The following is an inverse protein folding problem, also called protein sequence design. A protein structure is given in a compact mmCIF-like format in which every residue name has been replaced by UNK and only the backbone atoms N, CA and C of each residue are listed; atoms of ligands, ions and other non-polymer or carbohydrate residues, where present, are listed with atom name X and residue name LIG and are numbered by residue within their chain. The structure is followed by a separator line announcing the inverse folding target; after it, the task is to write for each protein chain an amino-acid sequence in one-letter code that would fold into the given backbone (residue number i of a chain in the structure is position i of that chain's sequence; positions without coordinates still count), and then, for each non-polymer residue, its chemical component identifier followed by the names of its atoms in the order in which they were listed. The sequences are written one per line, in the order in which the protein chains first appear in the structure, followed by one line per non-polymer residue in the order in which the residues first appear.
data_IF_288181754387
#
_entry.id   IF_288181754387
#
_cell.length_a   1.000
_cell.length_b   1.000
_cell.length_c   1.000
_cell.angle_alpha   90.00
_cell.angle_beta   90.00
_cell.angle_gamma   90.00
#
_symmetry.space_group_name_H-M   'P 1'
#
loop_
_entity.id
_entity.type
_entity.pdbx_description
1 polymer ?
#
# COMPACT_ATOMS: atom_id res chain seq x y z
N UNK A 1 -5.48 -17.60 -1.05
CA UNK A 1 -5.31 -17.25 -0.14
C UNK A 1 -4.76 -16.13 0.97
N UNK A 2 -4.81 -14.99 1.05
CA UNK A 2 -3.62 -14.34 1.89
C UNK A 2 -3.87 -14.67 3.15
N UNK A 3 -2.21 -14.92 3.32
CA UNK A 3 -1.73 -14.99 5.05
C UNK A 3 -1.47 -14.11 5.97
N UNK A 4 -2.13 -13.43 6.30
CA UNK A 4 -1.96 -11.55 6.76
C UNK A 4 -1.27 -12.01 8.28
N UNK A 5 -1.62 -12.80 8.71
CA UNK A 5 -0.92 -12.94 10.61
C UNK A 5 0.62 -13.44 10.17
N UNK A 6 0.44 -14.57 9.39
CA UNK A 6 1.73 -15.56 9.02
C UNK A 6 3.06 -14.73 8.26
N UNK A 7 2.40 -13.72 7.63
CA UNK A 7 3.65 -12.62 6.85
C UNK A 7 3.79 -11.95 7.67
N UNK A 8 3.06 -11.50 8.88
CA UNK A 8 3.40 -10.20 9.52
C UNK A 8 4.54 -10.09 10.58
N UNK A 9 5.92 -9.60 10.43
CA UNK A 9 6.53 -9.39 10.81
C UNK A 9 6.49 -8.99 12.56
N UNK A 10 5.15 -8.72 12.69
CA UNK A 10 5.05 -8.05 14.31
C UNK A 10 4.26 -9.32 14.98
N UNK A 11 3.46 -9.56 14.09
CA UNK A 11 2.56 -10.97 14.77
C UNK A 11 2.48 -12.30 14.83
N UNK A 12 3.17 -12.54 13.98
CA UNK A 12 4.13 -13.95 13.23
C UNK A 12 4.91 -14.16 14.77
N UNK A 13 5.79 -13.66 14.62
CA UNK A 13 6.67 -14.30 15.88
C UNK A 13 6.16 -14.53 17.42
N UNK A 14 5.43 -13.89 17.68
CA UNK A 14 4.49 -13.89 19.09
C UNK A 14 3.60 -14.76 19.11
N UNK A 15 2.96 -15.04 17.99
CA UNK A 15 1.24 -15.94 17.75
C UNK A 15 2.59 -17.30 18.02
N UNK A 16 3.84 -17.68 17.07
CA UNK A 16 4.53 -18.80 16.85
C UNK A 16 5.32 -19.01 18.41
N UNK A 17 5.75 -18.07 19.09
CA UNK A 17 6.25 -18.09 20.54
C UNK A 17 5.11 -18.88 21.53
N UNK A 18 3.62 -18.55 21.40
CA UNK A 18 2.86 -18.82 21.82
C UNK A 18 2.13 -20.53 21.68
N UNK A 19 2.38 -20.45 20.48
CA UNK A 19 2.34 -22.10 20.05
C UNK A 19 3.25 -23.03 20.11
N UNK A 20 4.75 -22.29 20.36
CA UNK A 20 5.37 -23.56 20.85
C UNK A 20 5.44 -23.61 22.35
N UNK A 21 4.94 -22.59 23.12
CA UNK A 21 4.82 -22.50 24.44
C UNK A 21 3.23 -24.08 24.99
N UNK A 22 2.49 -24.01 23.58
CA UNK A 22 1.38 -24.66 24.16
C UNK A 22 1.62 -26.42 23.44
N UNK A 23 3.06 -26.67 22.70
CA UNK A 23 3.48 -27.85 22.38
C UNK A 23 3.04 -27.89 21.08
N UNK A 24 2.68 -27.16 20.50
CA UNK A 24 2.69 -26.86 18.81
C UNK A 24 3.04 -26.45 18.20
N UNK A 25 4.34 -27.53 17.70
CA UNK A 25 5.19 -26.93 16.55
C UNK A 25 4.98 -26.90 15.05
N UNK A 26 5.83 -26.05 14.34
CA UNK A 26 6.34 -26.02 12.81
C UNK A 26 5.85 -27.69 12.43
N UNK A 27 5.34 -27.59 11.04
CA UNK A 27 5.44 -28.91 10.54
C UNK A 27 4.71 -30.10 11.17
N UNK A 28 3.49 -29.93 12.42
CA UNK A 28 2.66 -30.96 13.04
C UNK A 28 1.33 -30.41 12.24
N UNK A 29 0.29 -31.14 12.23
CA UNK A 29 -1.10 -31.09 11.80
C UNK A 29 -1.89 -30.26 12.81
N UNK A 30 -1.70 -30.57 14.09
CA UNK A 30 -2.30 -29.17 14.79
C UNK A 30 -1.71 -27.64 14.52
N UNK A 31 -0.61 -27.91 14.20
CA UNK A 31 0.12 -26.11 14.07
C UNK A 31 -0.70 -25.77 12.56
N UNK A 32 -0.77 -26.25 11.94
CA UNK A 32 -1.23 -26.71 10.36
C UNK A 32 -3.26 -25.86 10.32
N UNK A 33 -3.59 -26.54 11.62
CA UNK A 33 -5.18 -27.08 11.95
C UNK A 33 -5.26 -25.24 12.49
N UNK A 34 -4.40 -25.03 13.66
CA UNK A 34 -4.53 -23.76 14.10
C UNK A 34 -4.29 -22.32 13.07
N UNK A 35 -3.59 -22.57 12.40
CA UNK A 35 -3.42 -21.55 11.07
C UNK A 35 -4.83 -21.34 10.11
N UNK A 36 -4.85 -22.65 9.72
CA UNK A 36 -6.01 -22.78 8.38
C UNK A 36 -7.42 -22.00 9.87
N UNK A 37 -7.75 -21.97 10.53
CA UNK A 37 -8.37 -21.97 11.47
C UNK A 37 -8.73 -20.40 12.08
N UNK A 38 -7.69 -19.79 11.82
CA UNK A 38 -7.40 -18.17 12.64
C UNK A 38 -7.59 -17.93 11.29
N UNK A 39 -7.19 -18.09 9.78
CA UNK A 39 -7.28 -17.69 8.62
C UNK A 39 -8.59 -17.55 8.29
N UNK A 40 -9.11 -18.60 8.40
CA UNK A 40 -10.70 -18.22 8.52
C UNK A 40 -11.32 -17.36 9.26
N UNK A 41 -10.92 -16.90 10.42
CA UNK A 41 -11.63 -16.16 11.01
C UNK A 41 -11.28 -14.55 11.12
N UNK A 42 -9.89 -14.63 10.02
CA UNK A 42 -9.42 -13.36 9.51
C UNK A 42 -9.61 -13.02 8.06
N UNK A 43 -10.00 -14.27 7.09
CA UNK A 43 -10.32 -13.82 6.01
C UNK A 43 -11.72 -12.89 5.60
N UNK A 44 -12.65 -13.08 6.09
CA UNK A 44 -13.84 -12.01 6.07
C UNK A 44 -13.23 -10.62 6.19
N UNK A 45 -12.27 -10.27 7.08
CA UNK A 45 -11.38 -9.19 7.63
C UNK A 45 -10.53 -8.19 6.43
N UNK A 46 -9.58 -9.42 5.60
CA UNK A 46 -9.14 -8.92 4.75
C UNK A 46 -9.67 -7.85 3.66
N UNK A 47 -8.65 -7.21 3.39
CA UNK A 47 -9.19 -5.83 2.56
C UNK A 47 -8.69 -6.59 1.14
N UNK A 48 -8.01 -7.32 0.49
CA UNK A 48 -7.75 -8.61 -0.59
C UNK A 48 -8.97 -9.27 -1.09
N UNK A 49 -9.73 -9.38 -0.33
CA UNK A 49 -11.29 -9.96 -0.91
C UNK A 49 -11.81 -8.76 -1.39
N UNK A 50 -12.05 -7.60 -0.69
CA UNK A 50 -12.93 -6.57 -1.58
C UNK A 50 -12.17 -5.77 -2.38
N UNK A 51 -10.84 -5.79 -2.78
CA UNK A 51 -9.77 -4.90 -3.66
C UNK A 51 -10.56 -4.45 -5.01
N UNK A 52 -11.37 -6.20 -5.45
CA UNK A 52 -11.57 -5.88 -7.28
C UNK A 52 -12.88 -5.56 -6.78
N UNK A 53 -13.85 -5.39 -5.72
CA UNK A 53 -15.34 -4.79 -6.21
C UNK A 53 -15.16 -2.78 -5.87
N UNK A 54 -13.79 -3.40 -4.69
CA UNK A 54 -13.41 -1.42 -4.23
C UNK A 54 -12.96 -0.74 -5.93
N UNK A 55 -12.65 -1.39 -6.16
CA UNK A 55 -11.81 -0.83 -7.95
C UNK A 55 -13.23 -0.46 -9.20
N UNK A 56 -14.36 -1.39 -8.76
CA UNK A 56 -15.37 -1.44 -9.53
C UNK A 56 -16.20 -0.08 -9.41
N UNK A 57 -16.21 0.12 -7.74
CA UNK A 57 -17.53 0.95 -7.46
C UNK A 57 -16.92 2.74 -7.44
N UNK A 58 -15.39 2.85 -7.34
CA UNK A 58 -14.72 3.51 -6.86
C UNK A 58 -13.39 4.21 -7.12
N UNK A 59 -12.78 4.91 -7.99
CA UNK A 59 -11.33 5.16 -7.90
C UNK A 59 -11.02 4.85 -6.90
N UNK A 60 -9.66 4.50 -7.25
CA UNK A 60 -9.00 4.38 -5.98
C UNK A 60 -7.40 4.97 -6.07
N UNK A 61 -6.32 5.59 -5.36
CA UNK A 61 -5.36 6.15 -5.16
C UNK A 61 -4.65 4.68 -4.13
N UNK A 62 -3.57 4.50 -4.34
CA UNK A 62 -2.43 4.36 -3.23
C UNK A 62 -1.16 4.17 -2.69
N UNK A 63 -0.83 4.86 -2.20
CA UNK A 63 1.01 5.13 -1.68
C UNK A 63 1.61 3.71 -1.17
N UNK A 64 2.91 3.40 -1.62
CA UNK A 64 3.10 2.30 -1.39
C UNK A 64 4.98 3.09 -0.84
N UNK A 65 5.44 2.65 0.10
CA UNK A 65 6.83 2.88 0.34
C UNK A 65 7.86 1.72 0.27
N UNK A 66 8.45 1.82 -1.02
CA UNK A 66 9.25 0.79 -1.92
C UNK A 66 10.82 0.68 -1.13
N UNK A 67 11.27 1.91 -1.11
CA UNK A 67 12.33 1.87 -0.35
C UNK A 67 13.11 2.58 -1.66
N UNK A 68 14.45 2.75 -1.35
CA UNK A 68 15.19 2.72 -1.59
C UNK A 68 15.96 1.27 -2.58
N UNK A 69 16.74 1.30 -3.60
CA UNK A 69 17.40 -0.32 -4.05
C UNK A 69 18.56 -0.08 -4.02
N UNK A 70 20.10 -0.71 -3.69
CA UNK A 70 19.61 -1.33 -2.48
C UNK A 70 19.26 -0.32 -1.01
N UNK A 71 18.29 -1.09 -0.28
CA UNK A 71 17.44 -0.62 1.04
C UNK A 71 18.73 -0.01 1.90
N UNK A 72 18.56 0.76 2.96
CA UNK A 72 19.44 1.02 4.14
C UNK A 72 20.19 -0.17 4.98
N UNK A 73 21.11 -0.42 6.01
CA UNK A 73 20.76 -0.89 6.77
C UNK A 73 20.19 -0.86 8.10
N UNK A 74 19.86 -1.92 8.70
CA UNK A 74 18.87 -0.82 10.39
C UNK A 74 17.52 -1.12 9.58
N UNK A 75 16.66 -1.56 8.47
CA UNK A 75 15.41 -1.27 8.39
C UNK A 75 14.47 -2.24 9.29
N UNK A 76 13.91 -1.24 10.07
CA UNK A 76 12.60 -1.78 11.43
C UNK A 76 11.99 -1.13 11.48
N UNK A 77 10.71 -1.63 12.34
CA UNK A 77 9.78 -0.95 12.77
C UNK A 77 10.06 0.22 13.69
N UNK A 78 11.17 0.27 14.63
CA UNK A 78 11.09 0.89 15.69
C UNK A 78 12.47 2.46 14.94
N UNK A 79 12.76 2.17 14.03
CA UNK A 79 14.02 3.13 13.58
C UNK A 79 13.56 3.18 11.79
N UNK A 80 12.71 3.23 12.02
CA UNK A 80 12.77 3.50 9.77
C UNK A 80 13.86 4.74 9.57
N UNK A 81 14.78 4.32 8.58
CA UNK A 81 15.27 5.80 7.95
C UNK A 81 14.75 5.59 6.61
N UNK A 82 15.10 7.01 5.94
CA UNK A 82 14.90 6.94 4.99
C UNK A 82 15.50 6.23 3.61
N UNK A 83 14.89 5.87 3.22
CA UNK A 83 14.64 4.58 1.98
C UNK A 83 15.02 3.17 2.19
N UNK A 84 14.39 2.93 3.42
CA UNK A 84 13.40 1.81 3.96
C UNK A 84 12.45 1.86 3.36
N UNK A 85 11.73 0.06 2.90
CA UNK A 85 11.11 -0.33 2.28
C UNK A 85 9.78 0.25 3.76
N UNK A 86 8.47 -0.11 3.45
CA UNK A 86 7.30 -0.09 4.61
C UNK A 86 7.63 -1.09 5.61
N UNK A 87 7.51 -0.62 6.88
CA UNK A 87 8.30 -1.50 7.80
C UNK A 87 6.47 -1.96 9.06
N UNK A 88 5.49 -1.06 7.99
CA UNK A 88 4.59 -1.34 9.31
C UNK A 88 3.65 -2.35 8.19
N UNK A 89 3.40 -2.18 6.88
CA UNK A 89 3.11 -2.76 5.80
C UNK A 89 3.92 -3.04 5.04
N UNK A 90 4.06 -4.66 4.89
CA UNK A 90 5.23 -5.26 4.27
C UNK A 90 4.86 -4.60 2.67
N UNK A 91 5.50 -4.72 1.51
CA UNK A 91 5.10 -4.32 0.37
C UNK A 91 4.92 -5.82 -0.24
N UNK A 92 4.69 -7.14 0.38
CA UNK A 92 4.41 -8.24 -0.33
C UNK A 92 2.65 -7.90 -0.29
N UNK A 93 2.17 -7.64 0.77
CA UNK A 93 0.94 -7.19 1.12
C UNK A 93 0.32 -6.77 0.64
N UNK A 94 1.01 -5.46 0.33
CA UNK A 94 0.49 -4.44 -0.79
C UNK A 94 0.44 -4.87 -2.18
N UNK A 95 2.00 -5.69 -2.73
CA UNK A 95 1.74 -6.72 -3.55
C UNK A 95 0.29 -7.72 -4.82
N UNK A 96 -0.17 -8.11 -2.67
CA UNK A 96 -1.02 -9.23 -3.10
C UNK A 96 -2.34 -8.10 -3.54
N UNK A 97 -2.46 -6.85 -2.64
CA UNK A 97 -3.80 -5.98 -2.73
C UNK A 97 -3.68 -5.57 -4.88
N UNK A 98 -2.75 -5.43 -5.12
CA UNK A 98 -2.37 -4.60 -6.34
C UNK A 98 -2.61 -5.96 -7.42
N UNK A 99 -2.45 -7.04 -7.33
CA UNK A 99 -2.74 -8.60 -8.10
C UNK A 99 -3.96 -8.58 -7.95
N UNK A 100 -4.54 -8.33 -6.73
CA UNK A 100 -5.66 -8.79 -6.25
C UNK A 100 -7.31 -7.76 -7.32
N UNK A 101 -6.62 -6.77 -6.81
CA UNK A 101 -7.40 -5.98 -7.62
C UNK A 101 -8.21 -5.90 -9.32
N UNK A 102 -6.92 -7.08 -10.44
CA UNK A 102 -7.17 -7.28 -11.17
C UNK A 102 -8.39 -8.36 -11.32
N UNK A 103 -8.94 -9.20 -10.26
CA UNK A 103 -10.06 -10.00 -10.93
C UNK A 103 -11.17 -9.96 -10.34
N UNK A 104 -11.54 -8.67 -10.39
CA UNK A 104 -12.85 -7.97 -10.15
C UNK A 104 -13.73 -8.05 -11.34
N UNK A 105 -14.65 -7.36 -10.93
CA UNK A 105 -15.91 -7.71 -12.28
C UNK A 105 -15.60 -6.66 -13.64
N UNK A 106 -15.20 -5.53 -12.99
CA UNK A 106 -14.54 -4.55 -13.56
C UNK A 106 -13.26 -4.96 -15.02
N UNK A 107 -12.88 -5.76 -14.11
CA UNK A 107 -11.66 -6.86 -15.29
C UNK A 107 -10.64 -5.64 -15.23
N UNK A 108 -9.86 -6.09 -16.30
CA UNK A 108 -8.46 -5.05 -16.55
C UNK A 108 -8.59 -3.89 -16.57
N UNK A 109 -9.79 -3.17 -16.91
CA UNK A 109 -10.12 -1.30 -16.46
C UNK A 109 -10.52 -1.03 -15.13
N UNK A 110 -10.35 -1.76 -14.14
CA UNK A 110 -10.26 -1.50 -13.01
C UNK A 110 -9.63 -1.54 -11.99
N UNK A 111 -8.43 -2.40 -12.41
CA UNK A 111 -7.62 -3.14 -11.97
C UNK A 111 -6.28 -1.87 -11.68
N UNK A 112 -5.54 -2.10 -10.35
CA UNK A 112 -4.99 -0.85 -10.27
C UNK A 112 -3.50 -0.67 -11.06
N UNK A 113 -3.19 0.50 -11.62
CA UNK A 113 -2.14 0.76 -12.31
C UNK A 113 -1.01 1.17 -11.57
N UNK A 114 0.60 1.46 -12.13
CA UNK A 114 1.92 1.99 -11.60
C UNK A 114 1.72 3.43 -12.06
N UNK A 115 1.73 4.27 -11.58
CA UNK A 115 1.93 6.31 -12.11
C UNK A 115 3.14 5.74 -11.40
N UNK A 116 3.78 6.20 -12.37
CA UNK A 116 5.49 6.21 -12.33
C UNK A 116 6.18 7.87 -12.78
N UNK A 117 7.32 8.02 -12.28
CA UNK A 117 8.62 9.49 -12.48
C UNK A 117 8.24 9.82 -13.66
N UNK A 118 7.98 9.14 -15.01
CA UNK A 118 8.18 9.40 -16.61
C UNK A 118 6.80 9.72 -17.28
N UNK A 119 5.72 9.81 -16.14
CA UNK A 119 4.21 10.06 -16.57
C UNK A 119 4.03 12.16 -16.74
N UNK A 120 3.43 12.18 -17.55
CA UNK A 120 2.84 13.54 -17.33
C UNK A 120 2.53 14.01 -15.73
N UNK A 121 2.84 15.17 -15.64
CA UNK A 121 2.77 15.68 -13.76
C UNK A 121 1.53 15.65 -13.54
N UNK A 122 0.43 15.80 -14.33
CA UNK A 122 -1.13 15.89 -14.14
C UNK A 122 -1.68 14.42 -15.06
N UNK A 123 -1.98 13.40 -14.11
CA UNK A 123 -2.64 11.95 -14.57
C UNK A 123 -3.92 12.33 -14.70
N UNK A 124 -5.07 12.35 -15.54
CA UNK A 124 -6.07 12.74 -15.50
C UNK A 124 -6.58 11.37 -16.32
N UNK A 125 -8.14 10.91 -15.81
CA UNK A 125 -9.22 9.86 -15.92
C UNK A 125 -10.43 10.60 -15.71
N UNK A 126 -10.94 11.13 -16.63
CA UNK A 126 -12.52 10.92 -16.57
C UNK A 126 -13.28 10.23 -15.97
N UNK A 127 -13.34 8.82 -16.20
CA UNK A 127 -13.45 7.03 -15.96
C UNK A 127 -12.97 6.90 -14.27
N UNK A 128 -12.29 7.95 -13.89
CA UNK A 128 -11.71 7.72 -12.08
C UNK A 128 -10.40 6.73 -12.56
N UNK A 129 -9.38 7.41 -11.55
CA UNK A 129 -8.07 6.83 -11.37
C UNK A 129 -8.34 5.21 -10.93
N UNK A 130 -7.37 4.32 -11.13
CA UNK A 130 -6.86 2.98 -10.40
C UNK A 130 -5.92 3.31 -10.35
N UNK A 131 -5.24 3.79 -9.65
CA UNK A 131 -3.59 4.61 -9.83
C UNK A 131 -2.94 3.65 -8.49
N UNK A 132 -1.56 3.21 -8.22
CA UNK A 132 -0.53 3.47 -7.31
C UNK A 132 0.63 4.08 -7.45
N UNK A 133 1.20 4.87 -6.77
CA UNK A 133 2.40 5.36 -6.55
C UNK A 133 3.55 4.69 -5.59
N UNK A 134 4.80 4.40 -6.14
CA UNK A 134 5.76 3.58 -5.38
C UNK A 134 6.31 4.87 -5.29
N UNK A 135 7.09 5.22 -4.29
CA UNK A 135 8.20 5.97 -3.24
C UNK A 135 9.36 5.12 -3.03
N UNK A 136 10.89 5.78 -3.24
CA UNK A 136 11.68 5.15 -3.30
C UNK A 136 12.53 5.79 -2.10
N UNK A 137 11.85 6.63 -1.37
CA UNK A 137 12.01 7.14 -0.09
C UNK A 137 11.22 7.06 1.14
N UNK A 138 11.41 7.90 1.60
CA UNK A 138 10.49 8.10 3.31
C UNK A 138 10.21 6.24 3.85
N UNK A 139 9.35 6.72 4.68
CA UNK A 139 8.67 5.57 5.39
C UNK A 139 7.23 5.26 5.45
N UNK A 140 6.44 4.54 6.32
CA UNK A 140 5.07 4.53 7.06
C UNK A 140 4.35 5.78 7.15
N UNK A 141 4.81 6.88 8.14
CA UNK A 141 4.84 8.06 8.44
C UNK A 141 4.53 9.35 7.58
N UNK A 142 5.37 8.99 6.42
CA UNK A 142 5.80 10.06 5.75
C UNK A 142 4.51 10.87 5.22
N UNK A 143 3.29 10.33 5.17
CA UNK A 143 2.11 11.37 4.99
C UNK A 143 1.99 12.64 5.70
N UNK A 144 2.66 12.08 7.27
CA UNK A 144 2.20 12.97 7.92
C UNK A 144 3.40 13.60 8.89
N UNK A 145 4.41 13.12 8.91
CA UNK A 145 5.33 13.53 10.23
C UNK A 145 6.24 14.62 9.32
N UNK A 146 6.51 14.81 8.18
CA UNK A 146 7.03 15.94 7.30
C UNK A 146 8.86 15.51 7.75
N UNK A 147 9.17 14.05 8.49
CA UNK A 147 10.82 13.77 8.36
C UNK A 147 11.63 13.86 7.04
N UNK A 148 11.12 13.38 6.08
CA UNK A 148 11.54 13.13 4.46
C UNK A 148 10.54 14.11 4.30
N UNK A 149 10.62 15.74 4.09
CA UNK A 149 10.19 16.64 3.46
C UNK A 149 9.53 16.57 2.06
N UNK A 150 10.28 16.21 0.78
CA UNK A 150 9.60 16.00 -0.60
C UNK A 150 8.90 15.31 -0.56
N UNK A 151 9.02 13.84 0.48
CA UNK A 151 8.10 13.20 0.16
C UNK A 151 7.47 13.23 0.85
N UNK A 152 6.58 13.97 1.56
CA UNK A 152 5.69 14.20 2.51
C UNK A 152 4.97 15.06 1.46
N UNK A 153 5.26 16.05 0.84
CA UNK A 153 4.81 17.41 -0.10
C UNK A 153 4.25 16.19 -1.01
N UNK A 154 5.12 15.31 -1.53
CA UNK A 154 4.46 14.53 -2.89
C UNK A 154 3.26 13.54 -2.55
N UNK A 155 3.53 12.76 -1.43
CA UNK A 155 2.13 12.22 -0.70
C UNK A 155 1.23 13.22 -0.43
N UNK A 156 0.96 14.40 0.07
CA UNK A 156 0.34 15.41 0.48
C UNK A 156 -0.29 16.05 -0.67
N UNK A 157 0.09 16.46 -1.75
CA UNK A 157 0.07 16.41 -3.30
C UNK A 157 -1.02 15.55 -4.32
N UNK A 158 -0.23 14.42 -4.00
CA UNK A 158 -1.19 13.37 -4.14
C UNK A 158 -2.61 12.98 -3.77
N UNK A 159 -2.77 13.11 -2.39
CA UNK A 159 -3.71 13.07 -1.78
C UNK A 159 -4.56 13.90 -1.79
N UNK A 160 -4.63 15.47 -2.04
CA UNK A 160 -5.00 16.33 -2.27
C UNK A 160 -5.71 16.50 -3.71
N UNK A 161 -4.68 16.35 -4.73
CA UNK A 161 -4.79 16.35 -5.91
C UNK A 161 -6.02 15.13 -6.15
N UNK A 162 -6.01 13.65 -5.89
CA UNK A 162 -6.86 12.67 -5.87
C UNK A 162 -8.32 13.19 -5.61
N UNK A 163 -8.39 13.40 -4.17
CA UNK A 163 -9.09 13.78 -3.61
C UNK A 163 -10.48 14.96 -3.55
N UNK A 164 -9.92 15.81 -4.48
CA UNK A 164 -10.14 16.97 -5.33
C UNK A 164 -10.79 17.97 -5.06
N UNK A 165 -10.72 18.96 -5.43
CA UNK A 165 -11.58 20.80 -4.37
C UNK A 165 -12.25 21.33 -5.72
N UNK A 166 -13.32 22.17 -5.51
CA UNK A 166 -13.27 23.20 -6.25
C UNK A 166 -12.15 24.52 -6.12
N UNK A 167 -11.89 24.67 -4.90
CA UNK A 167 -11.08 25.88 -4.68
C UNK A 167 -9.58 24.91 -3.72
N UNK A 168 -8.88 24.39 -4.77
CA UNK A 168 -7.47 23.35 -4.52
C UNK A 168 -6.54 24.75 -4.06
N UNK A 169 -5.73 23.89 -2.97
CA UNK A 169 -4.11 24.97 -2.86
C UNK A 169 -3.88 24.98 -4.09
N UNK A 170 -3.11 26.49 -3.88
CA UNK A 170 -1.91 26.79 -5.39
C UNK A 170 -1.25 25.77 -5.29
N UNK A 171 -1.32 25.57 -6.94
CA UNK A 171 -0.39 24.64 -8.15
C UNK A 171 -1.18 23.49 -8.00
N UNK A 172 -2.41 23.11 -7.67
CA UNK A 172 -3.19 22.00 -7.63
C UNK A 172 -4.21 22.97 -8.76
N UNK A 173 -4.99 21.79 -10.00
CA UNK A 173 -6.09 22.07 -10.27
C UNK A 173 -7.34 22.00 -10.27
N UNK A 174 -8.23 22.63 -10.05
CA UNK A 174 -9.54 22.34 -9.85
C UNK A 174 -10.15 21.05 -10.37
N UNK A 175 -10.63 19.75 -9.84
CA UNK A 175 -10.77 19.01 -10.57
C UNK A 175 -12.37 17.47 -9.61
N UNK A 176 -12.54 16.95 -10.42
CA UNK A 176 -13.77 15.93 -9.66
C UNK A 176 -12.75 14.99 -8.54
N UNK A 177 -13.51 14.70 -7.49
CA UNK A 177 -12.63 13.64 -6.74
C UNK A 177 -12.95 12.34 -7.51
N UNK A 178 -11.19 11.95 -7.41
CA UNK A 178 -10.86 10.46 -7.71
C UNK A 178 -10.54 10.78 -9.44
N UNK A 179 -10.84 11.82 -10.20
CA UNK A 179 -10.40 12.02 -11.76
C UNK A 179 -8.89 12.27 -12.15
N UNK A 180 -8.21 12.84 -11.42
CA UNK A 180 -6.84 13.45 -11.18
C UNK A 180 -5.89 13.25 -10.22
N UNK A 181 -4.75 12.88 -10.84
CA UNK A 181 -3.50 12.55 -9.49
C UNK A 181 -2.63 13.72 -10.18
N UNK A 182 -2.13 14.77 -9.25
CA UNK A 182 -0.58 15.42 -9.26
C UNK A 182 0.53 14.67 -8.63
N UNK A 183 1.21 14.34 -9.70
CA UNK A 183 2.99 13.94 -9.44
C UNK A 183 3.79 15.47 -9.42
N UNK A 184 3.90 16.05 -8.59
CA UNK A 184 4.70 17.19 -8.12
C UNK A 184 6.27 17.18 -8.38
N UNK A 185 6.50 16.25 -7.46
CA UNK A 185 8.33 15.52 -8.03
C UNK A 185 8.45 14.03 -7.40
N UNK A 186 8.40 13.99 -9.11
CA UNK A 186 9.21 12.75 -9.81
C UNK A 186 10.30 12.07 -9.29
N UNK A 187 11.13 12.60 -8.36
CA UNK A 187 12.07 12.22 -8.32
C UNK A 187 12.32 11.54 -6.74
N UNK A 188 10.82 11.49 -6.02
CA UNK A 188 11.06 10.73 -5.21
C UNK A 188 10.29 9.27 -5.35
N UNK A 189 9.79 9.18 -6.44
CA UNK A 189 8.91 7.92 -7.19
C UNK A 189 9.56 6.94 -7.84
N UNK A 190 9.22 5.91 -8.15
CA UNK A 190 9.78 5.03 -9.02
C UNK A 190 9.33 5.47 -10.58
N UNK A 191 10.66 4.73 -11.67
CA UNK A 191 10.72 5.18 -12.54
C UNK A 191 9.25 4.25 -13.50
#
# INVERSE_FOLDING_TARGET
MPRILITSPSFAPEINAGLLAQGLLPGTTLYADFWRDIQSLWDAGDPVNYIALATAAHPIHLLQVVGSTPPPAGCNPATSANGCPDQVVPNATTQAIITASAYGPAGAAGALTRIAAGQAPVVANPGGIHGYVNFIQGDHGSIIDGVVLPVTQEMQTEAISFTGAPIPPAGIPANTPGTTLMIANPAVIQP
#
